data_IF_247030482748
#
_entry.id   IF_247030482748
#
_cell.length_a   1.000
_cell.length_b   1.000
_cell.length_c   1.000
_cell.angle_alpha   90.00
_cell.angle_beta   90.00
_cell.angle_gamma   90.00
#
_symmetry.space_group_name_H-M   'P 1'
#
loop_
_entity.id
_entity.type
_entity.pdbx_description
1 polymer ?
#
# COMPACT_ATOMS: atom_id res chain seq x y z
N UNK A 1 -8.88 -0.34 -9.72
CA UNK A 1 -7.70 -0.60 -8.83
C UNK A 1 -6.54 0.23 -8.70
N UNK A 2 -6.75 1.08 -7.68
CA UNK A 2 -5.75 2.04 -7.73
C UNK A 2 -4.50 1.41 -7.15
N UNK A 3 -2.69 2.06 -7.22
CA UNK A 3 -1.60 1.58 -8.03
C UNK A 3 -0.95 2.67 -7.03
N UNK A 4 -0.32 2.64 -6.05
CA UNK A 4 0.41 3.87 -5.67
C UNK A 4 2.03 2.78 -5.76
N UNK A 5 2.81 4.10 -6.56
CA UNK A 5 4.17 3.34 -6.71
C UNK A 5 5.15 4.53 -5.76
N UNK A 6 6.11 4.27 -6.00
CA UNK A 6 7.86 4.85 -5.21
C UNK A 6 7.96 5.03 -3.86
N UNK A 7 7.41 3.68 -3.27
CA UNK A 7 7.80 3.45 -1.70
C UNK A 7 9.30 2.63 -2.21
N UNK A 8 10.04 3.00 -0.61
CA UNK A 8 11.18 2.27 -0.94
C UNK A 8 11.50 0.77 -0.73
N UNK A 9 10.64 0.32 0.01
CA UNK A 9 10.46 -0.89 0.37
C UNK A 9 9.05 -1.00 0.65
N UNK A 10 8.79 -2.59 1.25
CA UNK A 10 7.06 -3.25 1.62
C UNK A 10 6.86 -2.88 3.15
N UNK A 11 7.65 -2.13 3.59
CA UNK A 11 7.14 -1.47 4.72
C UNK A 11 6.59 0.00 5.23
N UNK A 12 6.89 0.60 3.93
CA UNK A 12 6.54 1.46 3.62
C UNK A 12 5.13 1.62 2.78
N UNK A 13 5.12 0.67 1.85
CA UNK A 13 3.55 -0.12 1.03
C UNK A 13 2.62 -0.37 2.44
N UNK A 14 3.22 -1.09 3.48
CA UNK A 14 2.36 -1.36 4.25
C UNK A 14 1.51 -0.60 5.24
N UNK A 15 2.38 0.53 5.47
CA UNK A 15 1.74 1.68 6.53
C UNK A 15 1.20 2.25 5.55
N UNK A 16 1.39 3.00 4.25
CA UNK A 16 -0.01 3.18 3.04
C UNK A 16 -1.16 2.09 3.13
N UNK A 17 -1.06 1.24 2.65
CA UNK A 17 -2.13 0.57 3.37
C UNK A 17 -2.86 0.19 4.31
N UNK A 18 -2.20 0.27 5.47
CA UNK A 18 -2.98 0.34 6.83
C UNK A 18 -4.20 1.80 6.83
N UNK A 19 -3.49 2.92 5.96
CA UNK A 19 -4.62 4.05 6.18
C UNK A 19 -6.27 3.73 5.28
N UNK A 20 -5.66 2.78 3.92
CA UNK A 20 -6.76 2.39 3.09
C UNK A 20 -7.66 1.96 3.84
N UNK A 21 -7.20 0.35 4.77
CA UNK A 21 -7.80 -0.63 5.20
C UNK A 21 -8.63 0.03 6.51
N UNK A 22 -8.27 0.77 6.97
CA UNK A 22 -8.72 1.88 8.23
C UNK A 22 -10.32 2.82 7.60
N UNK A 23 -10.29 3.05 6.47
CA UNK A 23 -10.87 3.79 5.59
C UNK A 23 -12.14 2.75 4.53
N UNK A 24 -11.90 1.71 5.15
CA UNK A 24 -13.14 0.42 4.38
C UNK A 24 -12.55 0.08 3.08
N UNK A 25 -11.42 0.26 2.34
CA UNK A 25 -10.71 -0.05 0.88
C UNK A 25 -9.62 -1.16 1.39
N UNK A 26 -10.06 -1.75 0.62
CA UNK A 26 -8.97 -3.50 0.45
C UNK A 26 -7.72 -3.13 0.16
N UNK A 27 -6.72 -3.32 0.47
CA UNK A 27 -4.99 -3.15 0.03
C UNK A 27 -4.43 -4.44 0.30
N UNK A 28 -3.54 -4.58 -0.36
CA UNK A 28 -2.80 -5.63 -1.05
C UNK A 28 -1.52 -4.71 -1.15
N UNK A 29 -0.47 -5.06 0.06
CA UNK A 29 1.40 -3.93 -0.16
C UNK A 29 2.28 -4.76 -1.16
N UNK A 30 2.53 -4.40 -2.26
CA UNK A 30 3.18 -4.93 -3.28
C UNK A 30 4.41 -3.76 -3.22
N UNK A 31 5.75 -4.11 -3.80
CA UNK A 31 6.58 -3.71 -4.11
C UNK A 31 7.30 -3.97 -5.61
N UNK A 32 7.27 -3.24 -6.68
CA UNK A 32 7.78 -3.35 -8.29
C UNK A 32 9.01 -3.46 -7.54
N UNK A 33 9.80 -4.56 -8.23
CA UNK A 33 11.69 -4.28 -8.78
C UNK A 33 11.76 -3.72 -9.82
#
# INVERSE_FOLDING_TARGET
RLRAMGFDDISDARRFCSALVAGGADCIPVTTR
#
